data_IF_652186571345
#
_entry.id   IF_652186571345
#
_cell.length_a   1.000
_cell.length_b   1.000
_cell.length_c   1.000
_cell.angle_alpha   90.00
_cell.angle_beta   90.00
_cell.angle_gamma   90.00
#
_symmetry.space_group_name_H-M   'P 1'
#
loop_
_entity.id
_entity.type
_entity.pdbx_description
1 polymer ?
#
# COMPACT_ATOMS: atom_id res chain seq x y z
N UNK A 1 -8.32 3.96 -18.95
CA UNK A 1 -7.64 4.45 -18.19
C UNK A 1 -5.81 4.02 -18.10
N UNK A 2 -5.20 4.93 -17.89
CA UNK A 2 -3.82 4.52 -18.21
C UNK A 2 -3.03 3.41 -16.97
N UNK A 3 -3.15 2.54 -17.35
CA UNK A 3 -2.27 1.09 -16.98
C UNK A 3 -0.86 1.77 -16.54
N UNK A 4 -0.03 1.98 -15.36
CA UNK A 4 1.00 2.43 -15.45
C UNK A 4 1.73 0.91 -14.96
N UNK A 5 2.50 0.51 -16.21
CA UNK A 5 3.23 -0.56 -15.39
C UNK A 5 5.04 -0.06 -15.45
N UNK A 6 5.32 -0.68 -13.62
CA UNK A 6 6.17 -0.26 -12.91
C UNK A 6 7.04 -1.65 -12.96
N UNK A 7 8.27 -1.51 -13.58
CA UNK A 7 9.31 -2.81 -13.66
C UNK A 7 9.65 -2.52 -12.23
N UNK A 8 9.97 -3.31 -11.80
CA UNK A 8 10.82 -3.08 -10.07
C UNK A 8 11.69 -4.30 -10.15
N UNK A 9 12.61 -3.84 -9.50
CA UNK A 9 13.48 -5.02 -9.33
C UNK A 9 13.42 -5.32 -8.02
N UNK A 10 13.83 -6.48 -7.67
CA UNK A 10 13.78 -7.55 -6.38
C UNK A 10 14.54 -6.61 -4.91
N UNK A 11 15.32 -5.43 -5.17
CA UNK A 11 15.74 -4.80 -4.02
C UNK A 11 14.66 -3.76 -3.85
N UNK A 12 14.48 -3.06 -5.07
CA UNK A 12 13.23 -1.66 -5.19
C UNK A 12 11.96 -2.55 -4.94
N UNK A 13 11.70 -3.49 -5.61
CA UNK A 13 10.39 -4.17 -4.82
C UNK A 13 10.41 -4.20 -3.10
N UNK A 14 11.21 -4.79 -2.80
CA UNK A 14 11.75 -4.55 -1.09
C UNK A 14 11.89 -3.56 -0.33
N UNK A 15 12.56 -2.34 -1.18
CA UNK A 15 12.50 -1.06 -0.29
C UNK A 15 11.45 -0.38 -0.63
N UNK A 16 10.11 -0.44 -1.73
CA UNK A 16 8.99 -0.17 -1.54
C UNK A 16 8.12 -0.58 -0.83
N UNK A 17 7.88 -1.74 -0.64
CA UNK A 17 7.41 -2.52 0.74
C UNK A 17 7.56 -2.21 1.74
N UNK A 18 8.65 -2.26 2.34
CA UNK A 18 9.05 -1.47 3.43
C UNK A 18 8.56 -0.23 3.92
N UNK A 19 9.07 0.60 2.73
CA UNK A 19 7.98 2.31 2.81
C UNK A 19 7.09 2.32 2.82
N UNK A 20 6.25 1.39 2.33
CA UNK A 20 4.81 1.39 2.20
C UNK A 20 4.37 1.01 3.37
N UNK A 21 4.61 -0.60 3.74
CA UNK A 21 4.11 -0.73 5.32
C UNK A 21 4.44 0.03 6.26
N UNK A 22 5.61 1.41 6.74
CA UNK A 22 5.59 1.71 7.56
C UNK A 22 4.73 2.84 7.31
N UNK A 23 4.55 3.74 6.32
CA UNK A 23 3.49 4.74 5.86
C UNK A 23 2.25 3.79 6.36
N UNK A 24 1.98 2.56 6.18
CA UNK A 24 0.64 1.77 6.81
C UNK A 24 -0.07 2.11 8.41
N UNK A 25 1.29 1.72 8.52
CA UNK A 25 1.23 2.06 10.61
C UNK A 25 0.93 3.65 10.64
N UNK A 26 1.84 4.22 9.54
CA UNK A 26 1.40 5.68 10.64
C UNK A 26 0.37 6.29 10.09
N UNK A 27 -0.19 5.48 9.07
CA UNK A 27 -1.98 6.09 8.69
C UNK A 27 -3.04 5.49 9.98
N UNK A 28 -2.45 4.01 10.17
CA UNK A 28 -3.37 3.67 11.29
C UNK A 28 -3.12 4.28 12.45
N UNK A 29 -2.10 4.89 12.60
CA UNK A 29 -2.03 5.84 14.32
C UNK A 29 -2.89 7.15 14.11
N UNK A 30 -2.52 7.85 12.72
CA UNK A 30 -3.24 9.07 12.55
C UNK A 30 -4.90 8.73 12.45
N UNK A 31 -5.27 7.85 12.01
CA UNK A 31 -6.86 7.46 12.06
C UNK A 31 -7.76 7.67 13.20
N UNK A 32 -6.75 6.68 14.40
CA UNK A 32 -6.99 6.65 15.85
C UNK A 32 -6.97 7.96 16.47
N UNK A 33 -5.89 8.86 15.74
CA UNK A 33 -6.22 9.97 16.84
C UNK A 33 -6.94 11.25 15.93
N UNK A 34 -8.07 11.18 14.52
CA UNK A 34 -8.33 12.26 14.18
C UNK A 34 -10.00 12.29 14.37
N UNK A 35 -9.97 13.50 14.31
CA UNK A 35 -11.86 13.53 15.12
C UNK A 35 -11.92 14.62 13.80
N UNK A 36 -11.43 14.69 12.94
CA UNK A 36 -12.37 15.21 11.23
C UNK A 36 -12.93 13.88 10.55
N UNK A 37 -14.37 14.29 10.36
CA UNK A 37 -14.82 13.08 9.81
C UNK A 37 -14.39 12.59 8.38
N UNK A 38 -14.08 13.91 7.61
CA UNK A 38 -13.59 13.76 6.02
C UNK A 38 -12.22 13.67 6.48
N UNK A 39 -11.37 13.52 7.05
CA UNK A 39 -9.71 12.87 7.07
C UNK A 39 -10.15 12.15 6.98
N UNK A 40 -10.59 11.58 8.43
CA UNK A 40 -11.12 9.60 8.52
C UNK A 40 -11.69 8.99 7.79
N UNK A 41 -12.19 9.68 6.84
CA UNK A 41 -13.32 8.78 5.42
C UNK A 41 -12.20 9.11 4.70
N UNK A 42 -10.99 9.82 4.42
CA UNK A 42 -9.84 9.89 3.47
C UNK A 42 -8.74 8.76 3.71
N UNK A 43 -8.31 9.02 5.31
CA UNK A 43 -7.43 8.01 5.93
C UNK A 43 -8.05 6.22 5.56
N UNK A 44 -9.34 6.36 5.98
CA UNK A 44 -9.45 4.64 5.51
C UNK A 44 -9.23 4.29 4.20
N UNK A 45 -10.21 5.02 3.30
CA UNK A 45 -10.16 4.90 1.55
C UNK A 45 -8.65 4.66 1.33
N UNK A 46 -7.41 5.03 1.63
CA UNK A 46 -6.27 5.43 1.57
C UNK A 46 -5.58 4.07 1.87
N UNK A 47 -6.03 3.79 3.84
CA UNK A 47 -5.30 2.18 4.33
C UNK A 47 -5.75 1.24 3.28
N UNK A 48 -6.98 1.23 3.07
CA UNK A 48 -7.76 0.25 2.18
C UNK A 48 -6.44 -0.20 0.68
N UNK A 49 -6.71 0.81 0.02
CA UNK A 49 -6.18 0.92 -1.22
C UNK A 49 -4.08 0.40 -1.05
N UNK A 50 -3.49 1.00 -0.04
CA UNK A 50 -2.15 1.01 0.51
C UNK A 50 -1.97 -0.61 0.45
N UNK A 51 -3.09 -1.60 1.51
CA UNK A 51 -3.01 -2.83 1.64
C UNK A 51 -3.25 -4.00 0.32
N UNK A 52 -4.03 -3.37 -0.76
CA UNK A 52 -4.50 -3.56 -1.86
C UNK A 52 -2.71 -4.04 -2.50
N UNK A 53 -1.95 -2.35 -2.33
CA UNK A 53 -0.79 -2.41 -3.33
C UNK A 53 0.21 -3.43 -2.49
N UNK A 54 0.11 -3.24 -0.96
CA UNK A 54 1.03 -4.13 -0.51
C UNK A 54 0.80 -5.20 -0.68
N UNK A 55 -0.48 -6.26 -0.77
CA UNK A 55 -0.45 -8.12 -1.28
C UNK A 55 0.11 -8.11 -2.55
N UNK A 56 -0.43 -6.94 -3.20
CA UNK A 56 0.45 -7.26 -4.79
C UNK A 56 1.59 -7.22 -4.70
N UNK A 57 2.68 -6.73 -3.66
CA UNK A 57 3.77 -6.45 -3.97
C UNK A 57 4.29 -7.80 -3.30
N UNK A 58 3.64 -8.29 -1.91
CA UNK A 58 4.28 -9.36 -1.66
C UNK A 58 3.84 -10.39 -2.89
N UNK A 59 2.71 -10.89 -3.36
CA UNK A 59 2.71 -11.32 -4.51
C UNK A 59 3.82 -11.93 -5.29
N UNK A 60 4.38 -10.46 -5.61
CA UNK A 60 5.41 -10.18 -6.83
C UNK A 60 6.47 -10.73 -5.94
N UNK A 61 6.82 -10.30 -5.13
CA UNK A 61 7.99 -10.65 -4.27
C UNK A 61 8.00 -12.44 -3.64
N UNK A 62 6.70 -13.06 -3.62
CA UNK A 62 6.40 -14.45 -3.60
C UNK A 62 7.34 -15.21 -4.99
N UNK A 63 7.07 -14.94 -5.87
CA UNK A 63 7.43 -15.59 -7.59
C UNK A 63 6.12 -16.07 -7.77
N UNK A 64 4.78 -15.32 -7.17
CA UNK A 64 3.62 -15.70 -7.58
C UNK A 64 2.87 -14.81 -8.52
N UNK A 65 2.94 -15.35 -9.39
CA UNK A 65 1.95 -14.81 -11.01
C UNK A 65 0.77 -13.90 -10.50
N UNK A 66 0.39 -12.85 -10.69
CA UNK A 66 -0.68 -12.20 -10.16
C UNK A 66 -2.03 -13.00 -10.56
N UNK A 67 -2.82 -13.39 -10.07
CA UNK A 67 -3.93 -14.06 -10.56
C UNK A 67 -4.78 -13.28 -11.48
N UNK A 68 -5.75 -13.72 -12.55
CA UNK A 68 -6.62 -13.01 -13.65
C UNK A 68 -7.45 -12.26 -12.77
#
# INVERSE_FOLDING_TARGET
>A
MAQLHFELDEREAKDMRTALSIRLVGMREELVHTDDREYRAYLKATIERLEVVLRRLDGILAGQAPAP
#
